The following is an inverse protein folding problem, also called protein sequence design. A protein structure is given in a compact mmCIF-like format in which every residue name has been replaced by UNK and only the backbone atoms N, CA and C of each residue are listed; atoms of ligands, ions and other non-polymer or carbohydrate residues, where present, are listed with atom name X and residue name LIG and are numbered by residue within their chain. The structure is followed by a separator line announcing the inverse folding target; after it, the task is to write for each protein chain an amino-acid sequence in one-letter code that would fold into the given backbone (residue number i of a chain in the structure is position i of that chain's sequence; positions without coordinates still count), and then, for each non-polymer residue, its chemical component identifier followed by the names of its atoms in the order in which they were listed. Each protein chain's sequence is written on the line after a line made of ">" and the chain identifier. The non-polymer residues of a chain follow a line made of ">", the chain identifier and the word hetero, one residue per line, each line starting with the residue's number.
data_IF_260913079443
#
_entry.id   IF_260913079443
#
_cell.length_a   1.000
_cell.length_b   1.000
_cell.length_c   1.000
_cell.angle_alpha   90.00
_cell.angle_beta   90.00
_cell.angle_gamma   90.00
#
_symmetry.space_group_name_H-M   'P 1'
#
loop_
_entity.id
_entity.type
_entity.pdbx_description
1 polymer ?
#
# COMPACT_ATOMS: atom_id res chain seq x y z
N UNK A 1 52.40 19.91 -3.53
CA UNK A 1 51.80 18.40 -2.79
C UNK A 1 50.57 18.28 -3.42
N UNK A 2 50.33 17.13 -4.22
CA UNK A 2 49.47 17.05 -5.26
C UNK A 2 48.27 15.90 -4.70
N UNK A 3 47.25 15.94 -4.21
CA UNK A 3 45.98 15.23 -3.40
C UNK A 3 45.46 14.42 -4.40
N UNK A 4 45.71 13.19 -4.44
CA UNK A 4 44.85 12.28 -5.48
C UNK A 4 44.10 12.10 -4.98
N UNK A 5 42.60 12.24 -5.87
CA UNK A 5 41.14 11.64 -5.92
C UNK A 5 41.10 10.21 -6.03
N UNK A 6 41.18 9.50 -5.48
CA UNK A 6 40.72 8.20 -5.49
C UNK A 6 38.86 8.08 -5.84
N UNK A 7 38.82 7.95 -7.34
CA UNK A 7 37.43 7.90 -7.93
C UNK A 7 37.37 6.02 -7.71
N UNK A 8 36.43 5.36 -6.96
CA UNK A 8 36.38 3.72 -7.13
C UNK A 8 35.28 3.74 -8.46
N UNK A 9 35.69 3.28 -8.94
CA UNK A 9 35.64 2.49 -10.31
C UNK A 9 34.47 1.64 -10.37
N UNK A 10 33.15 1.42 -10.59
CA UNK A 10 31.87 0.89 -10.84
C UNK A 10 32.31 -0.60 -11.59
N UNK A 11 32.77 -1.53 -11.15
CA UNK A 11 33.03 -2.80 -12.62
C UNK A 11 32.17 -3.31 -12.43
N UNK A 12 31.44 -3.06 -14.02
CA UNK A 12 30.48 -4.25 -14.39
C UNK A 12 31.39 -5.68 -14.92
N UNK A 13 30.67 -6.20 -14.25
CA UNK A 13 30.83 -7.55 -14.27
C UNK A 13 30.10 -7.91 -15.85
N UNK A 14 30.44 -7.90 -16.89
CA UNK A 14 30.05 -8.24 -18.22
C UNK A 14 30.23 -9.82 -18.39
N UNK A 15 29.49 -11.00 -17.69
CA UNK A 15 29.39 -11.76 -17.93
C UNK A 15 29.66 -12.32 -19.22
N UNK A 16 30.25 -12.26 -19.84
CA UNK A 16 30.47 -13.32 -21.10
C UNK A 16 30.58 -14.62 -21.19
N UNK A 17 29.07 -15.01 -21.00
CA UNK A 17 29.05 -16.49 -21.45
C UNK A 17 29.87 -17.13 -23.05
N UNK A 18 30.88 -17.67 -22.69
CA UNK A 18 31.79 -18.28 -23.49
C UNK A 18 31.80 -19.68 -23.89
N UNK A 19 30.99 -20.23 -24.62
CA UNK A 19 30.42 -21.48 -24.46
C UNK A 19 31.67 -22.49 -24.30
N UNK A 20 31.06 -23.64 -23.56
CA UNK A 20 31.29 -24.62 -22.80
C UNK A 20 29.93 -25.54 -23.08
N UNK A 21 30.39 -26.36 -24.41
CA UNK A 21 29.52 -27.41 -24.89
C UNK A 21 29.64 -28.56 -24.00
N UNK A 22 28.51 -28.98 -23.07
CA UNK A 22 28.60 -30.30 -22.58
C UNK A 22 26.93 -30.27 -22.13
N UNK A 23 26.17 -31.92 -22.54
CA UNK A 23 24.97 -31.47 -22.69
C UNK A 23 24.42 -32.06 -21.68
N UNK A 24 24.08 -31.09 -20.57
CA UNK A 24 23.07 -30.56 -19.75
C UNK A 24 21.77 -29.78 -19.99
N UNK A 25 20.84 -30.25 -20.13
CA UNK A 25 19.45 -29.85 -19.89
C UNK A 25 19.18 -28.78 -19.00
N UNK A 26 20.19 -28.49 -18.13
CA UNK A 26 19.99 -27.26 -16.95
C UNK A 26 18.53 -26.17 -17.83
N UNK A 27 17.21 -26.51 -17.01
CA UNK A 27 16.17 -25.67 -17.91
C UNK A 27 16.72 -24.16 -17.74
N UNK A 28 16.84 -23.27 -18.62
CA UNK A 28 16.84 -21.96 -18.75
C UNK A 28 15.50 -21.34 -17.97
N UNK A 29 16.20 -20.33 -16.82
CA UNK A 29 15.53 -20.04 -15.98
C UNK A 29 14.36 -18.91 -16.34
N UNK A 30 13.64 -18.73 -15.87
CA UNK A 30 12.33 -17.49 -16.04
C UNK A 30 12.79 -16.29 -15.12
N UNK A 31 12.19 -15.04 -15.76
CA UNK A 31 12.46 -14.05 -14.48
C UNK A 31 10.98 -13.71 -14.79
N UNK A 32 10.41 -12.83 -13.15
CA UNK A 32 9.77 -11.53 -13.14
C UNK A 32 9.98 -10.30 -12.60
N UNK A 33 9.79 -9.43 -13.83
CA UNK A 33 10.28 -8.24 -13.09
C UNK A 33 9.22 -7.47 -12.09
N UNK A 34 9.16 -6.65 -11.25
CA UNK A 34 8.40 -6.33 -10.16
C UNK A 34 8.78 -4.94 -9.81
N UNK A 35 8.42 -3.70 -10.38
CA UNK A 35 8.55 -2.70 -10.00
C UNK A 35 7.76 -1.66 -9.42
N UNK A 36 8.13 -0.42 -8.68
CA UNK A 36 7.33 0.66 -7.74
C UNK A 36 7.85 1.45 -7.71
N UNK A 37 6.84 2.16 -6.81
CA UNK A 37 7.67 3.01 -5.80
C UNK A 37 6.82 3.17 -4.27
N UNK A 38 7.49 3.03 -3.07
CA UNK A 38 7.18 3.52 -1.66
C UNK A 38 6.81 4.66 -1.30
N UNK A 39 5.86 5.20 -1.62
CA UNK A 39 4.64 6.67 -1.29
C UNK A 39 4.11 6.30 -0.30
N UNK A 40 5.20 7.37 0.69
CA UNK A 40 4.81 7.76 2.27
C UNK A 40 5.31 9.04 2.31
N UNK A 41 5.35 9.74 1.57
CA UNK A 41 6.76 10.94 1.32
C UNK A 41 7.95 9.76 0.94
N UNK A 42 8.71 10.18 -0.25
CA UNK A 42 9.69 9.52 -0.65
C UNK A 42 11.07 8.45 0.29
N UNK A 43 10.19 6.98 0.41
CA UNK A 43 10.96 5.90 1.20
C UNK A 43 12.16 5.89 0.31
N UNK A 44 13.21 6.67 1.07
CA UNK A 44 14.89 5.95 0.52
C UNK A 44 15.28 4.98 1.59
N UNK A 45 16.09 4.03 0.66
CA UNK A 45 17.07 3.24 1.40
C UNK A 45 15.94 2.22 1.89
N UNK A 46 14.86 1.97 1.84
CA UNK A 46 13.91 1.02 2.56
C UNK A 46 14.33 -0.19 1.84
N UNK A 47 13.94 -1.46 2.32
CA UNK A 47 13.98 -2.64 2.15
C UNK A 47 12.92 -3.20 1.71
N UNK A 48 12.95 -3.87 -0.36
CA UNK A 48 12.10 -4.36 -0.61
C UNK A 48 12.25 -6.06 -0.40
N UNK A 49 11.07 -6.89 -0.15
CA UNK A 49 10.77 -8.06 -0.26
C UNK A 49 9.11 -8.22 -0.59
N UNK A 50 9.93 -9.73 -1.65
CA UNK A 50 8.39 -9.93 -2.14
C UNK A 50 8.04 -11.61 -1.69
N UNK A 51 6.98 -11.72 -1.80
CA UNK A 51 6.31 -13.27 -1.55
C UNK A 51 5.18 -13.81 -1.59
N UNK A 52 5.05 -15.19 -2.10
CA UNK A 52 4.25 -15.14 -2.60
C UNK A 52 3.42 -15.09 -1.66
N UNK A 53 1.49 -14.43 -2.18
CA UNK A 53 0.79 -14.45 -1.37
C UNK A 53 -0.01 -15.50 -0.84
N UNK A 54 0.31 -16.71 -1.09
CA UNK A 54 -0.22 -17.91 -0.52
C UNK A 54 1.13 -18.13 0.57
N UNK A 55 2.09 -17.36 0.92
CA UNK A 55 2.51 -17.43 2.20
C UNK A 55 2.67 -16.56 3.29
N UNK A 56 0.92 -16.52 4.07
CA UNK A 56 0.45 -15.79 4.80
C UNK A 56 1.85 -15.44 6.09
N UNK A 57 2.44 -16.34 6.62
CA UNK A 57 3.80 -15.87 7.41
C UNK A 57 4.35 -15.38 6.91
N UNK A 58 5.11 -14.93 5.55
CA UNK A 58 6.16 -14.00 4.83
C UNK A 58 7.11 -14.89 5.02
N UNK A 59 7.17 -15.94 5.20
CA UNK A 59 8.58 -16.58 5.70
C UNK A 59 9.46 -17.16 4.76
N UNK A 60 9.34 -17.38 3.39
CA UNK A 60 10.18 -17.48 2.16
C UNK A 60 10.04 -15.70 1.31
N UNK A 61 11.30 -15.43 1.33
CA UNK A 61 11.41 -14.11 0.49
C UNK A 61 11.88 -14.56 -0.65
N UNK A 62 11.33 -14.42 -1.75
CA UNK A 62 10.68 -14.85 -3.21
C UNK A 62 12.65 -14.07 -4.17
N UNK A 63 12.45 -12.61 -3.62
CA UNK A 63 13.66 -11.69 -4.16
C UNK A 63 13.45 -10.30 -2.82
N UNK A 64 14.61 -9.70 -3.11
CA UNK A 64 14.68 -8.50 -2.28
C UNK A 64 15.07 -7.43 -3.37
N UNK A 65 15.43 -6.53 -2.99
CA UNK A 65 15.42 -4.71 -3.82
C UNK A 65 16.05 -4.08 -2.50
N UNK A 66 16.32 -2.96 -2.75
CA UNK A 66 15.94 -1.72 -2.12
C UNK A 66 15.39 -0.35 -2.47
N UNK A 67 14.59 0.16 -1.86
CA UNK A 67 14.06 1.97 -2.85
C UNK A 67 15.44 2.51 -3.04
N UNK A 68 15.29 3.61 -4.06
CA UNK A 68 16.06 4.77 -4.24
C UNK A 68 15.80 6.26 -3.63
N UNK A 69 16.77 6.86 -4.15
CA UNK A 69 16.29 8.22 -3.18
C UNK A 69 15.05 9.15 -3.58
N UNK A 70 14.26 8.54 -4.19
CA UNK A 70 12.86 8.91 -4.79
C UNK A 70 11.80 8.00 -4.57
N UNK A 71 12.09 6.86 -3.88
CA UNK A 71 10.97 5.80 -2.92
C UNK A 71 10.99 5.04 -4.54
N UNK A 72 11.64 5.11 -5.67
CA UNK A 72 11.46 3.38 -6.65
C UNK A 72 11.79 2.52 -6.29
N UNK A 73 11.87 1.89 -7.08
CA UNK A 73 12.38 0.20 -6.57
C UNK A 73 12.35 -0.66 -7.71
N UNK A 74 12.89 -1.56 -7.94
CA UNK A 74 12.90 -2.43 -9.41
C UNK A 74 13.18 -4.06 -8.71
N UNK A 75 12.83 -5.02 -8.83
CA UNK A 75 13.48 -6.33 -8.25
C UNK A 75 12.65 -7.80 -8.55
N UNK A 76 13.49 -8.63 -9.36
CA UNK A 76 13.30 -9.60 -10.12
C UNK A 76 13.35 -11.19 -9.21
N UNK A 77 12.05 -11.21 -9.26
CA UNK A 77 11.56 -12.72 -9.11
C UNK A 77 12.40 -13.99 -9.94
N UNK A 78 12.93 -15.15 -9.45
CA UNK A 78 13.89 -16.15 -10.45
C UNK A 78 13.33 -17.53 -10.40
N UNK A 79 13.00 -18.15 -11.39
CA UNK A 79 12.38 -19.67 -11.28
C UNK A 79 13.41 -20.21 -11.64
N UNK A 80 14.70 -21.06 -11.09
CA UNK A 80 15.40 -21.61 -11.83
C UNK A 80 14.77 -23.03 -12.55
N UNK A 81 14.03 -23.37 -12.45
CA UNK A 81 13.44 -24.73 -12.90
C UNK A 81 13.03 -24.38 -14.34
N UNK A 82 12.56 -22.87 -14.75
CA UNK A 82 12.35 -22.29 -15.81
C UNK A 82 10.29 -22.70 -16.37
N UNK A 83 9.85 -22.32 -15.01
CA UNK A 83 8.27 -22.50 -15.13
C UNK A 83 7.88 -20.93 -15.00
N UNK A 84 7.15 -21.05 -15.75
CA UNK A 84 6.36 -19.36 -15.72
C UNK A 84 6.04 -19.15 -14.58
N UNK A 85 6.47 -17.92 -13.98
CA UNK A 85 6.42 -16.90 -12.56
C UNK A 85 4.79 -16.43 -12.89
N UNK A 86 3.86 -17.04 -12.40
CA UNK A 86 2.83 -16.53 -12.42
C UNK A 86 1.52 -16.82 -10.86
N UNK A 87 0.63 -15.84 -10.79
CA UNK A 87 -0.14 -15.48 -9.63
C UNK A 87 -0.07 -14.58 -8.63
N UNK A 88 -0.46 -14.69 -7.52
CA UNK A 88 -0.34 -13.39 -6.56
C UNK A 88 1.13 -13.36 -5.67
N UNK A 89 1.23 -12.29 -5.54
CA UNK A 89 2.43 -11.56 -5.13
C UNK A 89 2.35 -10.30 -4.11
N UNK A 90 2.80 -10.81 -2.86
CA UNK A 90 2.95 -9.70 -1.79
C UNK A 90 4.02 -8.96 -2.39
N UNK A 91 4.39 -7.35 -2.16
CA UNK A 91 5.31 -6.83 -2.26
C UNK A 91 5.47 -5.96 -0.71
N UNK A 92 6.30 -6.15 -0.27
CA UNK A 92 6.50 -5.54 1.12
C UNK A 92 7.42 -4.62 1.12
N UNK A 93 7.50 -3.43 1.66
CA UNK A 93 8.71 -2.27 2.03
C UNK A 93 8.79 -2.44 3.72
N UNK A 94 10.08 -3.06 4.23
CA UNK A 94 10.41 -2.46 5.67
C UNK A 94 11.46 -1.03 5.84
N UNK A 95 10.84 0.15 6.70
CA UNK A 95 11.91 0.62 7.03
C UNK A 95 12.91 0.06 8.04
N UNK A 96 14.36 0.53 8.34
CA UNK A 96 15.07 0.34 9.08
C UNK A 96 16.06 1.41 8.68
N UNK A 97 17.34 1.28 9.67
CA UNK A 97 18.47 2.43 10.58
C UNK A 97 18.64 2.81 9.05
N UNK A 98 18.91 2.59 8.07
CA UNK A 98 18.85 3.24 7.10
C UNK A 98 17.94 3.81 6.00
N UNK A 99 16.81 4.22 6.36
CA UNK A 99 15.98 4.70 6.28
C UNK A 99 15.43 6.16 6.28
N UNK A 100 15.50 6.79 5.26
CA UNK A 100 14.72 7.97 5.25
C UNK A 100 13.55 8.51 4.40
N UNK A 101 12.72 9.13 5.16
CA UNK A 101 11.34 9.53 4.36
C UNK A 101 11.77 10.95 4.22
N UNK A 102 10.37 11.78 3.09
CA UNK A 102 10.44 13.12 2.96
C UNK A 102 8.98 13.22 3.79
N UNK A 103 8.92 14.42 4.22
CA UNK A 103 7.54 14.91 4.98
C UNK A 103 6.82 15.25 3.99
N UNK A 104 5.58 14.64 3.78
CA UNK A 104 4.53 14.65 2.80
C UNK A 104 2.99 15.86 2.96
N UNK A 105 2.83 15.64 4.36
CA UNK A 105 2.32 16.13 5.60
C UNK A 105 2.77 17.73 5.38
N UNK A 106 1.75 18.34 6.09
CA UNK A 106 2.12 19.72 6.33
C UNK A 106 3.06 19.81 7.59
N UNK A 107 3.21 18.54 8.40
CA UNK A 107 3.97 18.56 9.44
C UNK A 107 4.05 16.96 9.73
N UNK A 108 5.82 16.18 10.17
CA UNK A 108 5.49 15.23 10.39
C UNK A 108 6.44 14.87 11.60
N UNK A 109 5.57 15.26 13.03
CA UNK A 109 6.51 15.47 14.33
C UNK A 109 6.92 16.81 14.33
N UNK A 110 8.09 16.88 14.57
CA UNK A 110 8.78 18.88 14.17
C UNK A 110 9.37 18.73 12.97
N UNK A 111 9.12 17.66 12.14
CA UNK A 111 9.17 18.13 10.81
C UNK A 111 8.49 18.63 9.65
N UNK A 112 8.89 19.88 8.69
CA UNK A 112 8.38 20.61 7.91
C UNK A 112 8.25 19.44 6.44
N UNK A 113 6.72 20.15 5.74
CA UNK A 113 6.68 18.88 4.75
C UNK A 113 8.42 19.71 3.66
N UNK A 114 8.51 18.66 2.94
CA UNK A 114 9.56 18.41 1.90
C UNK A 114 10.84 18.71 2.62
N UNK A 115 10.79 18.14 3.97
CA UNK A 115 12.14 18.08 4.70
C UNK A 115 12.17 16.66 4.85
N UNK A 116 13.46 15.84 5.06
CA UNK A 116 13.65 14.46 5.89
C UNK A 116 13.68 13.89 7.02
N UNK A 117 12.97 13.39 7.51
CA UNK A 117 12.20 12.25 8.65
C UNK A 117 13.62 11.34 8.66
N UNK A 118 14.19 11.45 9.66
CA UNK A 118 15.23 10.65 10.44
C UNK A 118 14.55 9.47 10.32
N UNK A 119 15.29 8.02 10.31
CA UNK A 119 15.21 6.67 10.28
C UNK A 119 15.16 6.61 11.78
N UNK A 120 15.05 7.10 12.69
CA UNK A 120 14.80 6.92 14.24
C UNK A 120 12.94 7.10 14.49
N UNK A 121 12.62 7.44 13.41
CA UNK A 121 11.07 7.86 13.73
C UNK A 121 10.34 6.79 12.67
N UNK A 122 11.39 6.05 11.65
CA UNK A 122 11.06 5.55 10.80
C UNK A 122 10.77 4.08 10.76
N UNK A 123 11.78 3.49 11.46
CA UNK A 123 12.54 1.92 11.90
C UNK A 123 11.02 1.51 12.26
N UNK A 124 11.03 0.35 11.69
CA UNK A 124 9.77 -0.99 11.81
C UNK A 124 8.94 -0.42 10.85
N UNK A 125 8.42 0.50 10.21
CA UNK A 125 7.27 1.13 9.43
C UNK A 125 7.43 -0.33 8.50
N UNK A 126 6.34 -0.45 8.34
CA UNK A 126 5.77 -1.81 7.42
C UNK A 126 4.62 -1.51 6.47
N UNK A 127 5.00 -1.43 5.23
CA UNK A 127 3.86 -1.28 4.00
C UNK A 127 3.86 -1.89 2.94
N UNK A 128 2.91 -2.73 2.53
CA UNK A 128 2.71 -3.42 1.24
C UNK A 128 1.81 -3.35 -0.36
N UNK A 129 1.60 -4.21 -0.94
CA UNK A 129 0.62 -3.99 -1.85
C UNK A 129 0.67 -5.39 -2.29
N UNK A 130 -0.57 -5.28 -2.63
CA UNK A 130 -0.75 -7.30 -3.59
C UNK A 130 -1.06 -7.18 -4.72
N UNK A 131 -0.33 -7.87 -5.67
CA UNK A 131 -0.62 -8.09 -7.31
C UNK A 131 -0.56 -9.06 -8.07
N UNK A 132 -1.01 -9.21 -8.93
CA UNK A 132 -1.03 -10.45 -9.85
C UNK A 132 -0.42 -10.69 -11.13
N UNK A 133 0.52 -11.43 -11.03
CA UNK A 133 1.11 -11.59 -12.50
C UNK A 133 0.73 -12.51 -13.45
N UNK A 134 0.75 -12.53 -14.98
CA UNK A 134 0.27 -13.33 -15.63
C UNK A 134 1.25 -13.97 -16.49
N UNK A 135 2.94 -14.04 -15.82
CA UNK A 135 3.55 -14.03 -16.54
C UNK A 135 4.93 -13.28 -17.03
N UNK A 136 4.47 -11.55 -17.16
CA UNK A 136 4.53 -10.49 -17.32
C UNK A 136 4.89 -9.79 -16.27
N UNK A 137 5.93 -8.18 -16.67
CA UNK A 137 6.25 -7.60 -15.42
C UNK A 137 4.98 -7.00 -14.76
N UNK A 138 5.48 -6.47 -13.75
CA UNK A 138 3.81 -5.92 -13.04
C UNK A 138 4.18 -4.73 -12.13
N UNK A 139 4.07 -3.62 -11.91
CA UNK A 139 3.79 -2.16 -10.99
C UNK A 139 3.13 -2.63 -9.90
N UNK A 140 3.57 -2.21 -8.89
CA UNK A 140 3.40 -2.70 -7.52
C UNK A 140 3.64 -1.24 -6.25
N UNK A 141 2.94 -0.67 -6.83
CA UNK A 141 3.12 0.70 -5.80
C UNK A 141 2.50 0.71 -4.44
N UNK A 142 3.51 0.67 -3.38
CA UNK A 142 3.25 0.42 -2.25
C UNK A 142 2.89 1.60 -1.48
N UNK A 143 1.71 2.05 -0.77
CA UNK A 143 1.84 2.97 0.15
C UNK A 143 0.37 2.57 1.53
N UNK A 144 0.21 3.87 2.36
CA UNK A 144 -0.66 2.65 3.43
C UNK A 144 -1.78 2.40 3.22
N UNK A 145 -2.58 2.96 2.00
CA UNK A 145 -4.00 2.41 1.48
C UNK A 145 -3.95 1.24 0.80
N UNK A 146 -2.85 0.96 0.33
CA UNK A 146 -2.59 0.09 -0.44
C UNK A 146 -2.11 -1.60 0.85
N UNK A 147 -1.54 -1.17 1.52
CA UNK A 147 -1.55 -1.60 3.13
C UNK A 147 -2.33 -2.57 3.67
N UNK A 148 -3.10 -1.12 3.78
CA UNK A 148 -4.91 -1.62 4.34
C UNK A 148 -5.74 -2.68 3.71
N UNK A 149 -5.57 -2.87 2.27
CA UNK A 149 -6.09 -3.49 1.52
C UNK A 149 -5.40 -4.98 1.22
N UNK A 150 -4.16 -4.71 1.66
CA UNK A 150 -3.52 -5.99 1.48
C UNK A 150 -3.41 -6.94 2.23
N UNK A 151 -3.74 -5.80 3.56
CA UNK A 151 -4.03 -6.78 4.90
C UNK A 151 -5.62 -7.46 5.07
N UNK A 152 -6.24 -6.78 4.41
CA UNK A 152 -7.99 -6.98 3.96
C UNK A 152 -7.99 -8.42 2.92
N UNK A 153 -7.25 -8.36 2.09
CA UNK A 153 -7.35 -9.29 1.23
C UNK A 153 -6.60 -10.84 1.90
N UNK A 154 -5.48 -10.62 3.04
CA UNK A 154 -4.97 -11.79 3.16
C UNK A 154 -6.08 -12.18 4.77
N UNK A 155 -6.27 -11.27 5.14
CA UNK A 155 -7.67 -12.04 6.48
C UNK A 155 -8.69 -12.55 5.67
N UNK A 156 -9.17 -11.81 4.48
CA UNK A 156 -10.41 -12.30 3.90
C UNK A 156 -10.19 -13.50 3.13
N UNK A 157 -8.53 -14.26 2.73
CA UNK A 157 -8.02 -15.08 2.24
C UNK A 157 -7.75 -16.52 3.60
N UNK A 158 -7.87 -15.91 4.15
CA UNK A 158 -7.11 -16.87 6.06
C UNK A 158 -8.38 -17.11 6.95
N UNK A 159 -9.63 -16.75 6.28
CA UNK A 159 -11.13 -17.35 7.02
C UNK A 159 -11.19 -18.48 6.78
N UNK A 160 -11.32 -19.63 7.81
CA UNK A 160 -12.06 -20.96 7.56
C UNK A 160 -12.91 -21.21 6.86
N UNK A 161 -12.83 -21.95 5.59
CA UNK A 161 -13.71 -22.12 4.45
C UNK A 161 -13.99 -20.99 3.07
N UNK A 162 -12.89 -20.16 3.49
CA UNK A 162 -13.42 -18.91 2.27
C UNK A 162 -12.54 -19.51 0.87
N UNK A 163 -13.76 -18.75 0.02
CA UNK A 163 -13.82 -18.62 -1.69
C UNK A 163 -12.44 -18.52 -2.27
N UNK A 164 -11.55 -17.57 -1.47
CA UNK A 164 -10.46 -17.19 -1.91
C UNK A 164 -9.09 -17.89 -1.31
N UNK A 165 -8.39 -18.76 -2.75
CA UNK A 165 -7.38 -19.16 -2.67
C UNK A 165 -6.31 -18.70 -3.48
N UNK A 166 -5.18 -17.79 -2.61
CA UNK A 166 -4.01 -16.83 -3.31
C UNK A 166 -3.37 -17.97 -4.47
N UNK A 167 -3.12 -19.06 -3.93
CA UNK A 167 -2.02 -19.87 -4.43
C UNK A 167 -2.67 -20.58 -5.77
N UNK A 168 -4.82 -20.12 -6.06
CA UNK A 168 -4.56 -20.55 -7.74
C UNK A 168 -5.66 -20.14 -7.79
N UNK A 169 -6.06 -18.94 -7.41
CA UNK A 169 -7.37 -17.64 -8.02
C UNK A 169 -6.22 -17.31 -9.65
N UNK A 170 -7.66 -16.89 -9.97
CA UNK A 170 -7.39 -16.30 -11.19
C UNK A 170 -7.30 -14.96 -11.53
N UNK A 171 -6.56 -14.40 -12.49
CA UNK A 171 -6.91 -13.07 -12.58
C UNK A 171 -8.50 -12.58 -12.84
N UNK A 172 -8.94 -12.89 -12.98
CA UNK A 172 -10.55 -11.85 -13.09
C UNK A 172 -11.15 -12.32 -11.81
N UNK A 173 -10.94 -13.37 -11.02
CA UNK A 173 -11.12 -13.41 -9.53
C UNK A 173 -10.54 -12.59 -9.05
N UNK A 174 -9.17 -12.47 -8.94
CA UNK A 174 -8.26 -11.57 -8.27
C UNK A 174 -8.77 -10.16 -8.20
N UNK A 175 -8.83 -9.77 -9.50
CA UNK A 175 -9.45 -8.71 -9.61
C UNK A 175 -10.50 -7.85 -8.88
N UNK A 176 -11.86 -8.95 -8.87
CA UNK A 176 -12.78 -8.75 -8.33
C UNK A 176 -12.60 -8.58 -6.67
N UNK A 177 -11.87 -9.21 -6.17
CA UNK A 177 -11.02 -9.53 -4.65
C UNK A 177 -10.68 -8.02 -4.49
N UNK A 178 -9.97 -7.26 -5.47
CA UNK A 178 -9.29 -6.17 -5.33
C UNK A 178 -10.53 -4.95 -5.56
N UNK A 179 -10.95 -4.99 -5.96
CA UNK A 179 -12.46 -4.07 -5.87
C UNK A 179 -13.32 -4.29 -4.70
N UNK A 180 -13.66 -5.31 -4.74
CA UNK A 180 -14.63 -5.71 -3.31
C UNK A 180 -13.93 -5.04 -2.00
N UNK A 181 -12.40 -4.88 -1.92
CA UNK A 181 -11.50 -4.86 -0.85
C UNK A 181 -11.16 -3.02 -0.46
N UNK A 182 -11.15 -2.63 -2.28
CA UNK A 182 -11.28 -1.45 -2.22
C UNK A 182 -12.84 -0.13 -1.90
N UNK A 183 -13.64 -1.39 -1.92
CA UNK A 183 -14.86 -0.57 -1.43
C UNK A 183 -14.87 -0.61 -0.07
N UNK A 184 -14.80 -1.65 0.98
CA UNK A 184 -14.44 -1.68 1.88
C UNK A 184 -13.42 -0.88 2.85
N UNK A 185 -12.12 -0.20 2.17
CA UNK A 185 -11.27 0.18 2.70
C UNK A 185 -11.82 1.84 2.48
N UNK A 186 -12.58 2.30 1.39
CA UNK A 186 -13.20 3.11 0.94
C UNK A 186 -14.17 3.82 1.88
N UNK A 187 -14.54 2.55 2.44
CA UNK A 187 -16.11 2.77 3.55
C UNK A 187 -15.34 3.45 4.86
N UNK A 188 -13.88 2.74 5.17
CA UNK A 188 -13.56 2.88 6.16
C UNK A 188 -13.08 4.33 6.15
N UNK A 189 -12.33 4.82 5.67
CA UNK A 189 -11.67 6.41 5.06
C UNK A 189 -12.95 7.11 4.72
N UNK A 190 -13.73 7.05 4.52
CA UNK A 190 -15.47 7.38 4.00
C UNK A 190 -15.41 8.30 2.48
N UNK A 191 -14.48 7.41 1.65
CA UNK A 191 -14.29 7.86 0.40
C UNK A 191 -15.30 6.76 -0.79
N UNK A 192 -15.85 7.19 -1.55
CA UNK A 192 -16.75 6.40 -2.31
C UNK A 192 -15.44 5.13 -3.08
N UNK A 193 -15.70 4.36 -3.58
CA UNK A 193 -14.27 3.74 -4.10
C UNK A 193 -15.06 2.16 -4.83
N UNK A 194 -16.79 2.07 -4.85
CA UNK A 194 -17.41 1.12 -5.53
C UNK A 194 -16.95 0.87 -6.76
N UNK A 195 -16.17 2.07 -7.79
CA UNK A 195 -16.05 2.10 -8.87
C UNK A 195 -14.84 2.40 -9.10
N UNK A 196 -13.49 2.08 -8.23
CA UNK A 196 -12.05 2.47 -8.01
C UNK A 196 -11.77 1.64 -7.52
N UNK A 197 -10.94 0.62 -8.52
CA UNK A 197 -9.58 0.03 -7.55
C UNK A 197 -7.93 0.61 -6.88
N UNK A 198 -8.45 0.67 -5.64
CA UNK A 198 -7.36 1.30 -5.06
C UNK A 198 -5.86 0.94 -5.36
N UNK A 199 -5.77 -0.42 -5.70
CA UNK A 199 -4.43 -0.42 -6.36
C UNK A 199 -3.89 -0.28 -7.50
N UNK A 200 -4.65 0.65 -8.60
CA UNK A 200 -4.92 1.03 -9.70
C UNK A 200 -4.60 2.34 -9.58
N UNK A 201 -5.17 3.26 -8.16
CA UNK A 201 -4.88 4.48 -8.16
C UNK A 201 -3.10 4.95 -8.51
N UNK A 202 -3.13 5.71 -9.23
CA UNK A 202 -1.72 6.64 -9.03
C UNK A 202 -1.32 7.51 -7.62
N UNK A 203 -1.04 7.01 -6.60
CA UNK A 203 -0.87 8.15 -5.34
C UNK A 203 0.74 8.51 -5.45
N UNK A 204 0.38 9.65 -5.28
CA UNK A 204 1.87 10.22 -5.28
C UNK A 204 2.46 10.99 -4.02
N UNK A 205 3.64 11.57 -4.44
CA UNK A 205 4.31 12.18 -3.18
C UNK A 205 3.50 13.62 -2.68
N UNK A 206 3.05 14.09 -1.40
CA UNK A 206 2.42 15.16 -2.08
C UNK A 206 3.49 16.14 -1.15
N UNK A 207 4.63 15.94 -0.99
CA UNK A 207 5.51 17.04 -0.70
C UNK A 207 5.74 17.91 -1.91
N UNK A 208 5.45 17.11 -3.11
CA UNK A 208 5.50 17.99 -4.51
C UNK A 208 4.21 18.00 -4.83
N UNK A 209 3.91 19.68 -4.47
CA UNK A 209 2.33 20.31 -4.73
C UNK A 209 2.06 19.83 -6.25
N UNK A 210 2.68 20.06 -7.31
CA UNK A 210 2.64 20.17 -8.43
C UNK A 210 1.87 18.51 -8.74
N UNK A 211 2.42 17.66 -7.97
CA UNK A 211 2.08 15.78 -8.59
C UNK A 211 0.73 15.50 -8.12
N UNK A 212 0.21 16.27 -7.08
CA UNK A 212 -1.16 16.39 -6.57
C UNK A 212 -2.10 16.75 -7.79
N UNK A 213 -3.13 15.26 -8.11
CA UNK A 213 -4.33 15.39 -8.99
C UNK A 213 -5.06 17.12 -8.68
N UNK A 214 -5.19 17.87 -9.48
CA UNK A 214 -6.28 19.10 -9.68
C UNK A 214 -7.61 18.84 -10.63
N UNK A 215 -7.29 17.66 -10.97
CA UNK A 215 -8.90 17.67 -12.14
C UNK A 215 -9.70 16.33 -11.32
N UNK A 216 -9.34 14.74 -10.52
CA UNK A 216 -9.91 13.86 -10.15
C UNK A 216 -9.97 13.78 -8.38
N UNK A 217 -10.48 14.20 -8.13
CA UNK A 217 -11.11 14.65 -6.30
C UNK A 217 -10.82 12.90 -5.80
N UNK A 218 -11.06 12.25 -6.09
CA UNK A 218 -10.54 10.90 -5.67
C UNK A 218 -9.02 10.53 -5.34
N UNK A 219 -8.13 10.66 -6.75
CA UNK A 219 -6.65 10.69 -6.42
C UNK A 219 -6.24 11.49 -6.00
N UNK A 220 -7.02 12.67 -5.66
CA UNK A 220 -6.51 13.79 -4.94
C UNK A 220 -6.63 13.63 -3.40
N UNK A 221 -8.13 13.19 -3.18
CA UNK A 221 -8.46 12.84 -1.56
C UNK A 221 -7.30 12.08 -0.72
N UNK A 222 -7.42 10.99 -1.81
CA UNK A 222 -6.33 9.70 -1.25
C UNK A 222 -5.13 9.98 -0.88
N UNK A 223 -4.16 10.66 -2.31
CA UNK A 223 -3.46 11.09 -1.84
C UNK A 223 -3.11 12.23 -0.41
N UNK A 224 -3.96 12.82 -0.26
CA UNK A 224 -4.08 13.53 0.73
C UNK A 224 -4.22 12.72 1.84
N UNK A 225 -4.90 11.61 1.94
CA UNK A 225 -5.13 10.82 2.78
C UNK A 225 -3.75 9.95 3.14
N UNK A 226 -3.17 9.29 2.28
CA UNK A 226 -2.19 8.71 2.73
C UNK A 226 -0.66 9.61 3.34
N UNK A 227 -0.89 11.10 2.75
CA UNK A 227 0.18 11.60 3.15
C UNK A 227 -0.21 11.98 4.92
N UNK A 228 -1.23 12.72 4.86
CA UNK A 228 -2.01 12.62 6.45
C UNK A 228 -1.06 11.98 7.36
N UNK A 229 -1.18 10.87 6.91
CA UNK A 229 -0.44 9.36 8.35
C UNK A 229 0.74 9.53 8.61
N UNK A 230 1.55 10.62 7.90
CA UNK A 230 2.90 10.92 8.27
C UNK A 230 2.77 12.52 9.11
N UNK A 231 1.60 12.59 9.40
CA UNK A 231 0.92 13.87 11.03
C UNK A 231 0.63 13.24 12.27
N UNK A 232 0.40 11.56 12.33
CA UNK A 232 -0.17 11.80 13.03
C UNK A 232 0.26 11.49 14.10
N UNK A 233 -0.69 12.38 15.21
CA UNK A 233 0.22 12.54 17.23
C UNK A 233 0.94 11.08 17.60
N UNK A 234 2.08 11.44 17.94
CA UNK A 234 2.81 10.44 17.88
C UNK A 234 2.84 10.37 20.21
N UNK A 235 2.52 9.05 20.40
CA UNK A 235 2.47 9.34 22.19
C UNK A 235 3.97 9.29 22.48
N UNK A 236 4.20 9.52 23.69
CA UNK A 236 5.44 9.74 24.22
C UNK A 236 6.29 8.95 24.02
N UNK A 237 7.17 8.44 23.85
CA UNK A 237 8.28 7.44 23.78
C UNK A 237 7.61 6.34 22.50
N UNK A 238 6.93 6.82 21.96
CA UNK A 238 6.64 6.13 20.37
C UNK A 238 7.27 6.76 19.62
N UNK A 239 7.27 6.13 18.21
CA UNK A 239 7.57 7.03 16.61
C UNK A 239 6.56 6.71 15.90
N UNK A 240 6.93 7.48 15.01
CA UNK A 240 5.65 7.81 13.54
C UNK A 240 5.66 6.42 13.43
N UNK A 241 6.73 5.35 13.08
CA UNK A 241 6.29 4.43 12.57
C UNK A 241 5.55 3.37 13.16
N UNK A 242 5.08 3.27 14.37
CA UNK A 242 4.59 2.99 15.71
C UNK A 242 3.07 2.90 15.21
N UNK A 243 2.81 4.42 15.02
CA UNK A 243 1.54 5.12 15.15
C UNK A 243 0.68 4.81 14.17
N UNK A 244 1.57 4.87 12.84
CA UNK A 244 0.73 4.80 11.29
C UNK A 244 0.71 2.79 11.54
N UNK A 245 1.48 2.37 12.16
CA UNK A 245 1.33 0.53 11.90
C UNK A 245 0.09 0.32 12.70
N UNK A 246 -0.05 1.21 13.94
CA UNK A 246 -1.03 0.79 14.59
C UNK A 246 -2.62 1.47 14.27
N UNK A 247 -2.39 2.28 13.61
CA UNK A 247 -3.71 2.33 12.61
C UNK A 247 -3.98 1.00 11.58
N UNK A 248 -2.82 0.84 10.97
CA UNK A 248 -3.08 -0.29 10.08
C UNK A 248 -3.71 -1.57 10.30
N UNK A 249 -2.87 -1.92 11.66
CA UNK A 249 -3.38 -2.23 12.54
C UNK A 249 -5.03 -2.58 12.90
N UNK A 250 -5.91 -1.73 13.30
CA UNK A 250 -6.70 -1.49 13.50
C UNK A 250 -8.04 -1.63 12.26
N UNK A 251 -7.51 -0.74 11.27
CA UNK A 251 -8.09 -1.12 10.20
C UNK A 251 -8.22 -2.86 10.29
N UNK A 252 -6.79 -3.39 9.91
CA UNK A 252 -7.17 -5.00 9.64
C UNK A 252 -7.90 -5.68 10.96
N UNK A 253 -8.12 -5.44 11.95
CA UNK A 253 -8.37 -6.09 13.00
C UNK A 253 -10.06 -5.15 12.82
N UNK A 254 -10.50 -4.53 12.30
CA UNK A 254 -11.80 -4.11 12.34
C UNK A 254 -12.05 -5.00 10.87
N UNK A 255 -11.65 -4.78 9.96
CA UNK A 255 -11.79 -5.73 9.02
C UNK A 255 -12.41 -7.28 8.83
N UNK A 256 -11.15 -7.92 9.60
CA UNK A 256 -11.22 -9.11 9.88
C UNK A 256 -12.24 -9.36 10.74
N UNK A 257 -12.58 -8.55 11.23
CA UNK A 257 -14.29 -9.00 12.11
C UNK A 257 -15.20 -9.33 11.79
N UNK A 258 -15.14 -8.17 11.09
CA UNK A 258 -16.67 -7.78 10.16
C UNK A 258 -16.97 -9.19 8.62
N UNK A 259 -15.71 -9.39 8.34
CA UNK A 259 -15.41 -10.61 7.18
C UNK A 259 -15.89 -11.98 7.89
N UNK A 260 -15.83 -11.58 9.08
CA UNK A 260 -16.54 -13.17 9.91
C UNK A 260 -17.94 -12.70 10.08
N UNK A 261 -18.43 -12.03 10.64
CA UNK A 261 -19.44 -11.76 10.91
C UNK A 261 -20.00 -9.89 10.71
N UNK A 262 -20.73 -9.49 9.35
CA UNK A 262 -20.93 -8.37 9.03
C UNK A 262 -21.77 -7.77 9.99
N UNK A 263 -22.22 -8.26 10.83
CA UNK A 263 -23.68 -7.67 12.15
C UNK A 263 -22.87 -7.52 13.17
N UNK A 264 -21.51 -7.62 13.57
CA UNK A 264 -20.67 -7.57 14.90
C UNK A 264 -20.75 -6.10 15.33
N UNK A 265 -21.19 -6.10 16.48
CA UNK A 265 -20.93 -4.67 17.03
C UNK A 265 -19.73 -4.60 17.40
N UNK A 266 -18.79 -3.64 16.67
CA UNK A 266 -17.63 -3.47 16.64
C UNK A 266 -17.27 -2.65 17.83
N UNK A 267 -18.23 -1.83 18.40
CA UNK A 267 -18.46 -0.81 19.83
C UNK A 267 -18.17 -2.34 21.15
N UNK A 268 -18.66 -2.94 21.14
CA UNK A 268 -18.08 -3.86 22.09
C UNK A 268 -16.64 -4.97 21.59
N UNK A 269 -16.89 -5.65 20.77
CA UNK A 269 -15.95 -6.66 20.28
C UNK A 269 -14.35 -5.89 19.90
N UNK A 270 -14.29 -4.92 19.49
CA UNK A 270 -13.21 -4.33 18.46
C UNK A 270 -13.10 -2.59 19.27
N UNK A 271 -13.56 -2.29 20.06
CA UNK A 271 -13.86 -0.56 20.96
C UNK A 271 -12.42 -0.34 20.90
N UNK A 272 -11.27 -0.87 21.24
CA UNK A 272 -9.98 -0.33 21.18
C UNK A 272 -9.20 0.01 19.91
N UNK A 273 -9.47 -0.55 18.65
CA UNK A 273 -9.49 -0.92 17.11
C UNK A 273 -10.34 0.14 16.97
N UNK A 274 -11.48 0.35 16.74
CA UNK A 274 -12.48 1.13 16.58
C UNK A 274 -12.48 2.70 17.29
N UNK A 275 -11.20 2.86 18.57
CA UNK A 275 -11.09 3.73 19.23
C UNK A 275 -9.90 4.93 18.46
N UNK A 276 -8.97 3.65 17.81
CA UNK A 276 -7.98 4.04 17.41
C UNK A 276 -8.35 5.00 15.78
N UNK A 277 -9.00 4.08 15.10
CA UNK A 277 -9.64 4.58 13.87
C UNK A 277 -10.02 5.69 14.14
N UNK A 278 -11.23 5.81 14.77
CA UNK A 278 -11.75 7.37 14.85
C UNK A 278 -11.19 8.19 15.25
N UNK A 279 -9.90 7.98 16.69
CA UNK A 279 -8.98 9.07 16.53
C UNK A 279 -8.09 9.59 15.79
N UNK A 280 -7.67 8.52 14.63
CA UNK A 280 -6.62 8.83 13.39
C UNK A 280 -7.54 9.63 12.55
N UNK A 281 -9.12 8.85 12.00
CA UNK A 281 -9.59 9.77 11.31
C UNK A 281 -10.12 11.09 11.61
N UNK A 282 -10.26 11.68 12.86
CA UNK A 282 -10.20 13.14 13.00
C UNK A 282 -8.91 13.63 12.92
N UNK A 283 -7.91 13.42 12.95
CA UNK A 283 -6.56 13.60 12.36
C UNK A 283 -6.32 13.59 10.79
N UNK A 284 -6.26 12.57 9.92
CA UNK A 284 -6.79 13.19 8.62
C UNK A 284 -7.81 13.82 7.74
N UNK A 285 -8.63 13.72 8.58
CA UNK A 285 -9.84 14.94 7.93
C UNK A 285 -9.50 16.35 7.92
N UNK A 286 -8.76 16.81 9.54
CA UNK A 286 -7.92 17.99 9.68
C UNK A 286 -7.02 18.04 8.63
N UNK A 287 -6.04 17.06 8.60
CA UNK A 287 -4.70 17.40 7.68
C UNK A 287 -4.94 17.00 6.35
N UNK A 288 -5.61 16.25 5.93
CA UNK A 288 -6.32 16.43 4.34
C UNK A 288 -6.52 17.81 3.94
N UNK A 289 -7.51 18.75 4.82
CA UNK A 289 -7.75 20.42 4.43
C UNK A 289 -6.52 20.98 4.81
N UNK A 290 -5.72 20.79 5.73
CA UNK A 290 -4.61 21.71 5.86
C UNK A 290 -3.46 21.35 4.56
N UNK A 291 -3.05 20.08 4.38
CA UNK A 291 -2.43 19.74 3.01
C UNK A 291 -2.94 20.56 1.88
N UNK A 292 -4.21 20.48 1.39
CA UNK A 292 -4.53 21.05 0.40
C UNK A 292 -5.25 22.19 -0.01
N UNK A 293 -5.24 22.90 1.31
CA UNK A 293 -4.80 24.55 1.52
C UNK A 293 -3.34 24.85 1.21
N UNK A 294 -2.08 24.53 1.95
CA UNK A 294 -1.11 24.40 1.53
C UNK A 294 -0.71 24.42 -0.29
N UNK A 295 -0.64 23.37 -0.95
CA UNK A 295 -0.94 22.77 -2.61
C UNK A 295 -1.54 24.19 -3.21
N UNK A 296 -2.92 24.31 -2.59
CA UNK A 296 -3.34 25.72 -3.27
C UNK A 296 -2.89 26.61 -2.64
N UNK A 297 -2.20 27.12 -2.16
CA UNK A 297 -1.06 28.18 -1.16
C UNK A 297 0.09 28.21 -3.00
N UNK A 298 0.50 27.03 -2.60
CA UNK A 298 2.01 26.98 -3.69
C UNK A 298 1.46 26.91 -5.03
N UNK A 299 0.17 26.62 -5.68
CA UNK A 299 0.52 26.32 -6.91
C UNK A 299 -0.34 26.97 -7.83
N UNK A 300 -1.24 28.02 -6.29
CA UNK A 300 -2.49 29.11 -7.05
C UNK A 300 -3.72 28.36 -7.63
N UNK A 301 -4.06 26.65 -7.75
CA UNK A 301 -4.62 26.33 -8.13
C UNK A 301 -5.69 24.86 -7.10
N UNK A 302 -6.80 25.33 -6.66
CA UNK A 302 -7.69 24.69 -5.77
C UNK A 302 -7.82 23.06 -6.02
N UNK A 303 -7.60 22.35 -4.86
CA UNK A 303 -7.19 20.40 -5.10
C UNK A 303 -8.98 19.96 -4.79
N UNK A 304 -9.79 19.60 -5.70
CA UNK A 304 -10.56 19.05 -5.47
C UNK A 304 -10.61 17.76 -4.80
N UNK A 305 -10.82 18.17 -3.47
CA UNK A 305 -11.21 16.91 -2.76
C UNK A 305 -12.39 16.94 -1.61
N UNK A 306 -12.50 15.43 -1.55
CA UNK A 306 -13.98 14.93 -1.13
C UNK A 306 -14.10 15.05 0.28
N UNK A 307 -14.75 15.10 1.44
CA UNK A 307 -14.89 15.36 2.77
C UNK A 307 -14.44 14.33 3.26
N UNK A 308 -13.80 14.08 4.10
CA UNK A 308 -13.09 12.57 4.88
C UNK A 308 -13.93 13.22 6.15
N UNK A 309 -15.00 12.03 6.84
CA UNK A 309 -15.40 11.80 7.91
C UNK A 309 -14.30 11.76 9.37
N UNK A 310 -14.74 12.49 10.06
CA UNK A 310 -13.96 12.23 11.32
C UNK A 310 -14.20 11.42 12.24
N UNK A 311 -15.35 10.48 11.99
CA UNK A 311 -15.05 9.17 12.39
C UNK A 311 -15.95 8.33 11.41
N UNK A 312 -15.39 6.78 11.72
CA UNK A 312 -15.91 5.70 11.21
C UNK A 312 -17.40 5.93 10.84
N UNK A 313 -18.17 5.42 9.60
CA UNK A 313 -19.31 4.66 10.23
C UNK A 313 -19.47 3.15 9.67
N UNK A 314 -20.08 2.93 11.37
CA UNK A 314 -19.85 1.88 11.34
C UNK A 314 -21.60 0.81 11.04
N UNK A 315 -21.85 1.39 10.54
CA UNK A 315 -23.15 1.30 9.88
C UNK A 315 -22.97 1.06 8.58
N UNK A 316 -22.55 1.89 7.77
CA UNK A 316 -22.59 1.68 6.20
C UNK A 316 -21.08 0.92 5.97
N UNK A 317 -20.20 1.16 6.68
CA UNK A 317 -19.18 -0.53 6.49
C UNK A 317 -19.56 -1.55 6.77
N UNK A 318 -20.58 -1.96 7.70
CA UNK A 318 -21.44 -3.19 7.83
C UNK A 318 -22.17 -3.75 6.88
N UNK A 319 -22.63 -2.28 6.10
CA UNK A 319 -23.74 -2.79 4.94
C UNK A 319 -23.13 -3.37 4.01
N UNK A 320 -21.59 -2.66 3.50
CA UNK A 320 -21.05 -2.64 2.14
C UNK A 320 -19.68 -3.96 3.01
N UNK A 321 -19.63 -4.74 3.76
CA UNK A 321 -19.19 -5.81 3.93
C UNK A 321 -20.27 -7.25 3.84
N UNK A 322 -21.10 -6.71 4.56
CA UNK A 322 -22.45 -7.69 4.12
C UNK A 322 -22.77 -8.23 2.48
N UNK A 323 -22.87 -6.80 1.54
CA UNK A 323 -23.19 -6.92 0.23
C UNK A 323 -22.16 -7.37 -0.26
N UNK A 324 -20.80 -7.31 -0.12
CA UNK A 324 -19.89 -7.87 -0.30
C UNK A 324 -19.71 -9.61 -0.60
N UNK A 325 -20.17 -9.78 0.67
CA UNK A 325 -20.50 -11.37 1.12
C UNK A 325 -21.67 -12.06 0.83
N UNK A 326 -22.59 -11.35 0.66
CA UNK A 326 -24.19 -11.80 0.57
C UNK A 326 -24.42 -11.97 -1.78
N UNK A 327 -22.92 -11.31 -1.99
CA UNK A 327 -23.35 -11.19 -3.46
C UNK A 327 -24.33 -10.30 -4.29
N UNK A 328 -24.78 -9.23 -3.16
CA UNK A 328 -25.63 -8.63 -3.49
C UNK A 328 -24.87 -7.22 -4.39
N UNK A 329 -23.84 -6.97 -3.98
CA UNK A 329 -23.20 -5.57 -4.13
C UNK A 329 -22.91 -5.34 -5.74
N UNK A 330 -23.39 -6.30 -6.85
CA UNK A 330 -23.30 -5.94 -8.02
C UNK A 330 -24.74 -5.86 -8.68
N UNK A 331 -25.85 -5.55 -8.38
CA UNK A 331 -26.71 -5.64 -9.12
C UNK A 331 -27.36 -4.40 -8.89
N UNK A 332 -26.57 -3.35 -9.84
CA UNK A 332 -27.20 -1.88 -10.17
C UNK A 332 -28.41 -2.44 -10.84
N UNK A 333 -29.09 -1.52 -10.71
CA UNK A 333 -30.80 -1.31 -11.05
C UNK A 333 -31.17 -2.69 -13.15
N UNK A 334 -32.07 -3.03 -12.66
CA UNK A 334 -32.78 -3.25 -14.18
C UNK A 334 -34.26 -3.04 -13.70
N UNK A 335 -34.68 -2.05 -14.03
CA UNK A 335 -36.03 -1.27 -14.62
C UNK A 335 -36.80 -2.40 -14.26
N UNK A 336 -38.09 -1.94 -13.21
CA UNK A 336 -39.44 -2.41 -13.06
C UNK A 336 -40.21 -1.45 -14.19
N UNK A 337 -40.15 -2.04 -15.22
CA UNK A 337 -41.43 -1.48 -16.19
C UNK A 337 -43.00 -1.66 -15.75
N UNK A 338 -43.44 -0.66 -15.56
CA UNK A 338 -45.23 -0.58 -15.42
C UNK A 338 -45.86 -0.11 -17.22
#
# INVERSE_FOLDING_TARGET
>A
MKKIVRTTLAVSIALALTACNNDNNDPTPTTLDISGAAIKGSLAAATVNVYAASDAERATVLATAQTDANGDYSVQVVDASGAEIMGTFVVEVLADEDTTMICDATLCGDVARGESIPAAELVGLSLSTITYSDGTAISADVNSLTTMATETILSSAAIEGSAIDLATISAADFLEVQNDTSEIIGAILGVDLSATNIFAIDIVDASVSADVSTEDSITATLTLINASLTSLDVADGSTLSAAINDYVNAVETVTAALLVDPEVDLGTANSAALATINATQTQISDEVTMISAEITSDTGVEVPTEEVPMELDEDALGDTVGDIIDGTGGTGGTGGEG
#
